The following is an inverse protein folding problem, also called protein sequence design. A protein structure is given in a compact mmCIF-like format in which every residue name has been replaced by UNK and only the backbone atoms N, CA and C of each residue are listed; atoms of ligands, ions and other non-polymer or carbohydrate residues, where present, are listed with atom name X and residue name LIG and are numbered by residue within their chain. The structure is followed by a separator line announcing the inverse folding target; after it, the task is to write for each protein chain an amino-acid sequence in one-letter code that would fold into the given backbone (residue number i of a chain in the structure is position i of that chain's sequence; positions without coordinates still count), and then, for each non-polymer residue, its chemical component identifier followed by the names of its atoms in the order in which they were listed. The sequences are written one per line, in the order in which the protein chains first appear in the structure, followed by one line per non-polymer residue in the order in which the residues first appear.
data_IF_879540973681
#
_entry.id   IF_879540973681
#
_cell.length_a   1.000
_cell.length_b   1.000
_cell.length_c   1.000
_cell.angle_alpha   90.00
_cell.angle_beta   90.00
_cell.angle_gamma   90.00
#
_symmetry.space_group_name_H-M   'P 1'
#
loop_
_entity.id
_entity.type
_entity.pdbx_description
1 polymer ?
#
# COMPACT_ATOMS: atom_id res chain seq x y z
N UNK A 1 -4.05 7.36 -14.01
CA UNK A 1 -3.58 7.37 -12.95
C UNK A 1 -3.80 8.75 -12.15
N UNK A 2 -2.72 9.72 -12.62
CA UNK A 2 -2.25 11.01 -12.22
C UNK A 2 -2.96 11.84 -12.15
N UNK A 3 -4.18 11.96 -12.94
CA UNK A 3 -5.55 12.58 -13.74
C UNK A 3 -6.34 12.06 -12.68
N UNK A 4 -6.82 10.85 -12.71
CA UNK A 4 -7.57 10.21 -12.04
C UNK A 4 -7.25 11.08 -10.06
N UNK A 5 -6.23 10.93 -9.79
CA UNK A 5 -5.78 11.39 -8.46
C UNK A 5 -6.02 12.67 -8.42
N UNK A 6 -6.14 14.10 -9.44
CA UNK A 6 -6.36 15.00 -9.24
C UNK A 6 -7.54 15.28 -9.19
N UNK A 7 -8.26 14.61 -9.90
CA UNK A 7 -9.96 14.45 -9.88
C UNK A 7 -10.75 14.15 -8.98
N UNK A 8 -10.49 12.93 -8.60
CA UNK A 8 -11.22 12.34 -7.17
C UNK A 8 -10.49 11.72 -6.03
N UNK A 9 -9.07 12.12 -6.50
CA UNK A 9 -8.16 12.04 -4.59
C UNK A 9 -7.66 10.49 -4.98
N UNK A 10 -7.60 9.46 -5.90
CA UNK A 10 -7.56 8.38 -5.75
C UNK A 10 -7.53 7.74 -7.56
N UNK A 11 -6.67 7.08 -7.85
CA UNK A 11 -6.37 6.53 -8.76
C UNK A 11 -5.89 5.09 -8.99
N UNK A 12 -6.06 3.90 -10.09
CA UNK A 12 -5.50 2.97 -10.39
C UNK A 12 -4.93 2.69 -11.63
N UNK A 13 -3.77 1.93 -11.46
CA UNK A 13 -2.49 2.32 -12.75
C UNK A 13 -2.67 -0.05 -13.00
N UNK A 14 -3.79 -0.09 -13.93
CA UNK A 14 -3.13 -1.50 -14.49
C UNK A 14 -1.78 -2.05 -14.91
N UNK A 15 -0.72 -2.81 -15.21
CA UNK A 15 0.07 -3.51 -15.31
C UNK A 15 1.25 -2.21 -15.18
N UNK A 16 1.51 -1.70 -13.87
CA UNK A 16 2.16 -0.69 -13.29
C UNK A 16 3.46 -1.01 -13.46
N UNK A 17 3.51 -2.71 -13.29
CA UNK A 17 4.96 -3.74 -13.48
C UNK A 17 4.96 -4.13 -14.76
N UNK A 18 5.87 -4.55 -14.97
CA UNK A 18 5.65 -5.59 -15.98
C UNK A 18 5.86 -7.17 -15.79
N UNK A 19 5.45 -8.40 -16.03
CA UNK A 19 5.53 -9.18 -15.59
C UNK A 19 6.38 -10.33 -14.56
N UNK A 20 7.79 -10.22 -15.87
CA UNK A 20 8.83 -10.24 -14.94
C UNK A 20 9.16 -9.56 -13.57
N UNK A 21 8.76 -8.45 -13.72
CA UNK A 21 9.16 -7.82 -12.25
C UNK A 21 7.94 -8.05 -11.23
N UNK A 22 6.74 -8.07 -11.60
CA UNK A 22 5.27 -8.79 -10.98
C UNK A 22 6.47 -10.14 -10.30
N UNK A 23 6.46 -11.19 -10.96
CA UNK A 23 6.75 -12.29 -10.23
C UNK A 23 8.04 -12.41 -9.18
N UNK A 24 8.86 -11.71 -9.66
CA UNK A 24 10.31 -11.28 -8.57
C UNK A 24 9.63 -10.63 -7.45
N UNK A 25 8.98 -9.82 -7.37
CA UNK A 25 8.44 -9.74 -6.16
C UNK A 25 7.37 -10.17 -5.42
N UNK A 26 7.05 -10.74 -6.13
CA UNK A 26 6.13 -12.09 -5.67
C UNK A 26 7.12 -13.01 -4.81
N UNK A 27 8.03 -13.45 -5.73
CA UNK A 27 8.51 -14.48 -4.96
C UNK A 27 10.02 -14.11 -3.91
N UNK A 28 9.92 -12.37 -4.09
CA UNK A 28 10.38 -12.51 -2.71
C UNK A 28 9.84 -12.41 -1.34
N UNK A 29 8.43 -11.52 -1.94
CA UNK A 29 7.73 -11.77 -0.49
C UNK A 29 7.48 -13.12 -0.04
N UNK A 30 7.35 -14.36 -0.99
CA UNK A 30 7.11 -15.86 -0.67
C UNK A 30 8.40 -16.21 0.38
N UNK A 31 9.60 -15.74 0.22
CA UNK A 31 11.17 -16.03 0.71
C UNK A 31 11.01 -15.89 1.54
N UNK A 32 10.48 -14.12 2.03
CA UNK A 32 10.58 -13.15 3.40
C UNK A 32 9.28 -13.87 3.82
N UNK A 33 8.32 -14.93 3.67
CA UNK A 33 7.08 -15.33 4.16
C UNK A 33 8.08 -16.57 4.88
N UNK A 34 8.41 -17.64 3.55
CA UNK A 34 9.21 -18.60 4.10
C UNK A 34 10.47 -18.65 4.99
N UNK A 35 10.85 -17.78 5.56
CA UNK A 35 12.27 -17.73 5.79
C UNK A 35 11.76 -16.71 7.60
N UNK A 36 11.26 -16.27 7.71
CA UNK A 36 10.28 -15.81 8.79
C UNK A 36 10.68 -14.21 9.13
N UNK A 37 11.21 -13.46 7.58
CA UNK A 37 11.42 -11.85 7.74
C UNK A 37 10.21 -11.71 7.79
N UNK A 38 9.17 -12.00 7.72
CA UNK A 38 7.59 -11.39 7.69
C UNK A 38 7.61 -11.30 8.96
N UNK A 39 6.95 -10.38 9.78
CA UNK A 39 6.29 -10.24 11.01
C UNK A 39 5.10 -9.55 11.29
N UNK A 40 3.98 -10.24 12.06
CA UNK A 40 2.81 -9.98 12.87
C UNK A 40 2.40 -8.22 12.75
N UNK A 41 1.87 -7.42 11.68
CA UNK A 41 1.73 -6.46 11.99
C UNK A 41 1.24 -5.80 12.87
N UNK A 42 1.92 -5.00 13.96
CA UNK A 42 1.02 -4.02 14.82
C UNK A 42 0.21 -2.61 14.73
N UNK A 43 -0.95 -2.57 15.39
CA UNK A 43 -1.96 -1.57 15.31
C UNK A 43 -1.18 -0.52 16.46
N UNK A 44 -1.61 0.95 15.78
CA UNK A 44 -0.24 1.89 16.85
C UNK A 44 1.44 2.21 16.23
N UNK A 45 1.89 2.99 17.58
CA UNK A 45 3.26 3.36 17.03
C UNK A 45 3.82 3.49 18.51
N UNK A 46 5.30 3.24 18.08
CA UNK A 46 6.20 3.11 19.51
C UNK A 46 6.05 1.42 20.21
N UNK A 47 6.40 1.61 21.55
CA UNK A 47 6.04 1.24 22.54
C UNK A 47 4.56 0.80 22.74
N UNK A 48 3.73 1.53 22.57
CA UNK A 48 2.44 1.55 22.32
C UNK A 48 1.67 0.79 21.62
N UNK A 49 2.58 0.14 20.48
CA UNK A 49 2.29 -0.61 19.60
C UNK A 49 1.75 -1.83 19.73
N UNK A 50 0.28 -2.51 19.80
CA UNK A 50 -0.48 -3.37 19.55
C UNK A 50 -0.15 -4.68 18.66
N UNK A 51 -0.48 -6.38 18.46
CA UNK A 51 -0.41 -6.79 18.38
C UNK A 51 -2.49 -7.12 18.58
N UNK A 52 -3.09 -6.67 17.52
CA UNK A 52 -4.17 -6.92 17.07
C UNK A 52 -4.94 -7.82 15.86
N UNK A 53 -4.93 -9.08 16.00
CA UNK A 53 -4.81 -9.66 14.81
C UNK A 53 -6.07 -9.59 13.66
N UNK A 54 -7.39 -9.34 15.14
CA UNK A 54 -8.75 -8.43 14.58
C UNK A 54 -9.10 -7.79 14.22
N UNK A 55 -7.96 -6.93 13.93
CA UNK A 55 -8.09 -5.27 13.49
C UNK A 55 -7.40 -5.43 12.50
N UNK A 56 -5.77 -6.26 12.41
CA UNK A 56 -4.99 -5.94 11.80
C UNK A 56 -4.58 -7.19 11.07
N UNK A 57 -4.60 -8.25 10.24
CA UNK A 57 -4.11 -9.96 10.21
C UNK A 57 -3.10 -9.66 9.36
N UNK A 58 -2.28 -8.83 8.50
CA UNK A 58 -1.18 -8.93 7.53
C UNK A 58 0.34 -9.82 8.28
N UNK A 59 1.31 -9.81 7.88
CA UNK A 59 2.59 -10.35 7.85
C UNK A 59 2.84 -8.97 7.19
N UNK A 60 3.96 -8.45 7.65
CA UNK A 60 5.08 -7.27 7.32
C UNK A 60 6.49 -7.32 6.93
N UNK A 61 7.14 -6.88 5.83
CA UNK A 61 8.67 -6.76 5.82
C UNK A 61 8.85 -5.16 5.75
N UNK A 62 9.55 -4.52 6.39
CA UNK A 62 10.13 -3.24 5.61
C UNK A 62 11.34 -3.05 5.21
N UNK A 63 11.02 -2.28 4.07
CA UNK A 63 11.93 -2.39 2.85
C UNK A 63 12.82 -1.14 3.31
N UNK A 64 13.56 -1.56 4.27
CA UNK A 64 14.59 -0.37 4.70
C UNK A 64 15.85 0.16 3.60
N UNK A 65 16.44 -1.26 3.44
CA UNK A 65 17.76 -1.21 1.98
C UNK A 65 17.46 -2.20 1.03
N UNK A 66 17.12 -2.19 -0.16
CA UNK A 66 16.70 -3.09 -0.99
C UNK A 66 18.51 -4.34 -1.14
N UNK A 67 18.14 -5.41 -1.21
CA UNK A 67 18.56 -6.45 -0.84
C UNK A 67 18.94 -7.03 -2.72
N UNK A 68 17.66 -6.98 -3.31
CA UNK A 68 17.58 -7.78 -4.01
C UNK A 68 17.31 -6.41 -5.74
N UNK A 69 17.47 -7.32 -6.82
CA UNK A 69 17.56 -6.47 -8.17
C UNK A 69 15.59 -5.68 -8.35
N UNK A 70 15.09 -7.01 -7.82
CA UNK A 70 13.67 -6.46 -8.15
C UNK A 70 13.28 -5.48 -6.92
N UNK A 71 13.50 -5.20 -5.90
CA UNK A 71 13.37 -4.36 -4.71
C UNK A 71 14.53 -2.60 -5.34
N UNK A 72 15.32 -2.52 -5.75
CA UNK A 72 15.76 -1.71 -6.85
C UNK A 72 15.18 -1.15 -7.45
N UNK A 73 14.57 -2.19 -8.85
CA UNK A 73 13.92 -1.83 -9.48
C UNK A 73 12.05 -0.87 -9.14
N UNK A 74 11.76 -1.62 -8.47
CA UNK A 74 10.07 -1.50 -7.57
C UNK A 74 10.66 0.46 -6.93
N UNK A 75 11.25 0.37 -6.36
CA UNK A 75 11.65 1.72 -5.62
C UNK A 75 12.13 2.69 -6.68
N UNK A 76 12.92 2.06 -7.74
CA UNK A 76 13.30 3.43 -8.97
C UNK A 76 11.68 3.52 -9.53
N UNK A 77 11.03 2.58 -10.13
CA UNK A 77 9.98 3.04 -10.85
C UNK A 77 8.60 3.96 -9.89
N UNK A 78 8.63 4.03 -8.55
CA UNK A 78 8.11 4.76 -7.09
C UNK A 78 8.73 5.90 -7.24
N UNK A 79 9.81 6.22 -7.86
CA UNK A 79 10.71 7.53 -7.77
C UNK A 79 10.22 8.37 -8.99
N UNK A 80 10.41 7.40 -10.03
CA UNK A 80 9.63 8.00 -11.11
C UNK A 80 8.25 8.91 -10.88
N UNK A 81 7.17 7.78 -10.04
CA UNK A 81 6.04 8.40 -10.09
C UNK A 81 5.90 8.96 -9.20
N UNK A 82 6.74 9.85 -8.40
CA UNK A 82 6.51 10.49 -7.19
C UNK A 82 7.02 11.90 -7.98
N UNK A 83 8.21 11.77 -8.73
CA UNK A 83 8.29 13.15 -9.59
C UNK A 83 7.30 13.40 -10.30
N UNK A 84 6.54 12.38 -10.84
CA UNK A 84 5.12 12.45 -11.70
C UNK A 84 4.70 13.47 -11.29
N UNK A 85 4.03 12.83 -9.98
CA UNK A 85 3.25 13.71 -9.33
C UNK A 85 3.30 14.34 -8.47
N UNK A 86 4.81 15.19 -8.44
CA UNK A 86 5.36 16.42 -7.60
C UNK A 86 5.11 17.81 -8.84
N UNK A 87 5.43 17.00 -10.29
CA UNK A 87 5.54 17.89 -11.38
C UNK A 87 3.73 18.55 -11.61
N UNK A 88 2.84 17.41 -11.42
CA UNK A 88 1.38 17.27 -12.06
C UNK A 88 0.68 18.60 -10.73
N UNK A 89 1.19 17.85 -9.47
CA UNK A 89 0.15 17.81 -8.73
C UNK A 89 0.50 19.32 -7.26
N UNK A 90 1.70 19.64 -7.34
CA UNK A 90 2.90 20.05 -7.05
C UNK A 90 2.70 19.37 -5.02
N UNK A 91 2.96 18.20 -5.27
CA UNK A 91 2.56 17.70 -3.70
C UNK A 91 3.55 17.80 -2.65
N UNK A 92 5.09 18.27 -3.30
CA UNK A 92 6.00 18.43 -2.44
C UNK A 92 6.54 16.81 -1.62
N UNK A 93 6.11 15.68 -2.12
CA UNK A 93 6.65 14.75 -1.75
C UNK A 93 8.22 14.27 -1.62
N UNK A 94 8.76 13.58 -0.59
CA UNK A 94 10.24 14.05 -0.45
C UNK A 94 10.49 12.17 -0.49
N UNK A 95 9.87 11.75 -0.46
CA UNK A 95 10.58 10.35 0.01
C UNK A 95 9.60 9.23 0.02
N UNK A 96 9.66 7.69 -0.50
CA UNK A 96 9.19 6.82 -0.12
C UNK A 96 9.32 5.78 0.80
N UNK A 97 8.23 5.19 1.90
CA UNK A 97 8.78 4.18 2.79
C UNK A 97 7.38 3.33 2.20
N UNK A 98 8.04 1.90 1.98
CA UNK A 98 6.88 0.70 1.94
C UNK A 98 7.34 -0.47 2.52
N UNK A 99 6.61 -1.54 2.50
CA UNK A 99 6.94 -2.84 2.90
C UNK A 99 5.88 -3.68 2.42
N UNK A 100 6.61 -4.93 2.21
CA UNK A 100 6.06 -6.03 1.52
C UNK A 100 5.02 -6.21 2.65
N UNK A 101 3.58 -6.91 2.11
CA UNK A 101 2.95 -7.56 3.22
C UNK A 101 1.97 -9.05 2.87
N UNK A 102 1.86 -9.69 3.56
CA UNK A 102 0.79 -11.10 3.38
C UNK A 102 -0.21 -11.02 4.23
N UNK A 103 -1.21 -11.02 3.62
CA UNK A 103 -2.37 -11.40 4.48
C UNK A 103 -2.78 -13.04 4.26
N UNK A 104 -2.65 -13.76 4.69
CA UNK A 104 -3.62 -14.99 5.24
C UNK A 104 -4.55 -15.36 5.37
N UNK A 105 -5.07 -15.95 4.17
CA UNK A 105 -6.60 -16.62 4.31
C UNK A 105 -7.52 -16.24 5.24
N UNK A 106 -8.43 -15.24 5.12
CA UNK A 106 -9.29 -14.83 6.04
C UNK A 106 -9.40 -13.64 6.59
N UNK A 107 -7.76 -13.37 6.65
CA UNK A 107 -7.48 -11.89 7.08
C UNK A 107 -7.72 -11.05 6.41
N UNK A 108 -7.74 -10.04 7.27
CA UNK A 108 -7.97 -8.57 6.64
C UNK A 108 -7.48 -7.21 7.20
N UNK A 109 -8.20 -6.63 6.82
CA UNK A 109 -7.46 -5.22 7.99
C UNK A 109 -8.76 -4.13 8.26
N UNK A 110 -9.25 -3.44 9.54
CA UNK A 110 -10.24 -2.97 9.46
C UNK A 110 -10.28 -1.69 9.36
N UNK A 111 -11.43 -0.88 9.00
CA UNK A 111 -11.62 0.45 8.33
C UNK A 111 -10.58 1.36 9.34
N UNK A 112 -9.97 2.25 8.62
CA UNK A 112 -9.11 3.05 8.95
C UNK A 112 -8.59 4.26 7.97
N UNK A 113 -7.81 5.31 8.81
CA UNK A 113 -7.08 6.09 7.80
C UNK A 113 -5.42 5.79 7.53
N UNK A 114 -4.99 6.24 6.72
CA UNK A 114 -3.17 5.86 6.74
C UNK A 114 -2.69 7.25 7.53
N UNK A 115 -3.77 8.36 7.68
CA UNK A 115 -2.78 8.90 8.22
C UNK A 115 -3.00 9.21 9.52
N UNK A 116 -1.79 9.74 10.34
CA UNK A 116 -2.04 9.14 11.78
C UNK A 116 -2.60 10.32 12.46
N UNK A 117 -2.90 10.55 13.29
CA UNK A 117 -3.31 11.91 13.93
C UNK A 117 -2.49 12.48 14.48
N UNK A 118 -2.14 13.72 13.89
CA UNK A 118 -1.22 14.92 14.43
C UNK A 118 0.05 14.51 13.85
N UNK A 119 0.14 14.29 12.58
CA UNK A 119 1.12 13.69 11.50
C UNK A 119 0.45 13.58 10.08
N UNK A 120 1.09 14.68 9.49
CA UNK A 120 0.20 14.94 7.49
C UNK A 120 1.57 14.52 6.60
N UNK A 121 2.59 13.60 7.34
CA UNK A 121 4.10 13.15 6.73
C UNK A 121 3.31 12.59 5.64
N UNK A 122 2.64 11.04 5.96
CA UNK A 122 2.21 10.15 5.01
C UNK A 122 1.16 11.23 4.05
N UNK A 123 1.56 11.62 2.54
CA UNK A 123 0.46 12.61 2.18
C UNK A 123 -0.31 11.48 0.71
N UNK A 124 0.25 10.67 0.56
CA UNK A 124 -0.11 9.60 -0.20
C UNK A 124 0.29 8.09 -0.05
N UNK A 125 -0.72 7.50 -0.35
CA UNK A 125 -0.94 6.00 -0.05
C UNK A 125 -0.75 5.14 -1.13
N UNK A 126 -0.28 3.98 -1.16
CA UNK A 126 0.15 3.14 -2.52
C UNK A 126 -0.17 1.63 -2.26
N UNK A 127 -0.62 0.87 -2.73
CA UNK A 127 -0.77 -0.62 -2.94
C UNK A 127 -0.07 -1.07 -4.66
N UNK A 128 0.65 -1.75 -4.04
CA UNK A 128 1.07 -2.59 -5.34
C UNK A 128 0.70 -4.05 -5.04
N UNK A 129 -0.50 -4.43 -5.88
CA UNK A 129 -0.54 -6.29 -5.54
C UNK A 129 0.50 -7.25 -6.71
N UNK A 130 0.69 -7.90 -5.57
CA UNK A 130 1.51 -9.30 -5.88
C UNK A 130 1.12 -10.28 -6.78
N UNK A 131 -0.66 -10.42 -6.77
CA UNK A 131 -1.38 -11.71 -6.47
C UNK A 131 -1.46 -12.12 -8.49
N UNK A 132 -0.83 -13.67 -8.11
CA UNK A 132 -1.43 -14.08 -9.90
C UNK A 132 -2.98 -14.65 -9.85
N UNK A 133 -3.49 -14.46 -11.21
CA UNK A 133 -4.63 -14.59 -11.52
C UNK A 133 -5.56 -14.62 -10.41
N UNK A 134 -5.60 -13.48 -10.31
CA UNK A 134 -6.78 -12.70 -8.94
C UNK A 134 -8.14 -12.65 -9.36
N UNK A 135 -9.31 -13.20 -9.15
CA UNK A 135 -10.49 -12.99 -9.37
C UNK A 135 -11.53 -12.53 -8.45
N UNK A 136 -12.72 -11.79 -9.02
CA UNK A 136 -13.70 -11.77 -7.74
C UNK A 136 -14.07 -12.42 -7.00
N UNK A 137 -14.00 -13.83 -7.33
CA UNK A 137 -14.78 -14.88 -6.25
C UNK A 137 -13.38 -14.47 -5.15
N UNK A 138 -12.34 -14.51 -5.61
CA UNK A 138 -10.70 -14.57 -3.99
C UNK A 138 -11.03 -13.57 -3.19
N UNK A 139 -12.04 -13.08 -3.40
CA UNK A 139 -12.42 -11.82 -2.28
C UNK A 139 -11.08 -10.56 -2.18
N UNK A 140 -11.22 -10.31 -1.23
CA UNK A 140 -9.67 -9.54 -0.75
C UNK A 140 -9.46 -7.76 -1.23
N UNK A 141 -10.68 -7.35 -1.68
CA UNK A 141 -10.93 -5.97 -2.11
C UNK A 141 -9.97 -4.89 -0.97
N UNK A 142 -8.94 -4.26 -1.88
CA UNK A 142 -9.05 -2.53 -0.87
C UNK A 142 -10.88 -1.97 -1.05
N UNK A 143 -11.10 -1.76 -0.10
CA UNK A 143 -12.16 -0.83 -0.08
C UNK A 143 -11.68 0.56 0.46
N UNK A 144 -12.36 1.28 -1.09
CA UNK A 144 -12.53 2.96 -0.11
C UNK A 144 -13.43 3.70 0.06
N UNK A 145 -14.34 4.24 1.18
CA UNK A 145 -15.14 5.20 1.39
C UNK A 145 -14.87 6.41 0.96
N UNK A 146 -15.21 6.66 -0.06
CA UNK A 146 -15.78 7.72 -1.22
C UNK A 146 -16.69 9.01 -0.28
N UNK A 147 -17.56 9.20 0.56
CA UNK A 147 -18.03 10.19 1.43
C UNK A 147 -19.73 9.33 0.82
N UNK A 148 -20.68 10.07 1.68
CA UNK A 148 -22.42 9.84 1.34
C UNK A 148 -22.37 8.38 1.60
N UNK A 149 -21.42 7.44 2.25
CA UNK A 149 -22.46 6.17 2.43
C UNK A 149 -21.67 5.55 1.16
N UNK A 150 -21.22 5.92 -0.02
CA UNK A 150 -20.46 5.69 -0.39
C UNK A 150 -19.31 4.84 -0.80
N UNK A 151 -18.79 3.31 -1.20
CA UNK A 151 -17.62 3.27 -1.47
C UNK A 151 -16.79 2.50 -2.97
N UNK A 152 -15.66 2.55 -3.36
CA UNK A 152 -15.38 2.11 -4.24
C UNK A 152 -14.25 0.60 -3.84
N UNK A 153 -14.83 -0.61 -4.48
CA UNK A 153 -13.83 -1.53 -4.23
C UNK A 153 -12.65 -2.06 -5.23
N UNK A 154 -11.66 -2.04 -5.18
CA UNK A 154 -10.95 -2.28 -5.75
C UNK A 154 -10.44 -3.87 -5.86
N UNK A 155 -10.05 -4.68 -6.73
CA UNK A 155 -9.79 -6.20 -6.90
C UNK A 155 -7.97 -6.10 -6.42
N UNK A 156 -7.77 -6.88 -6.04
CA UNK A 156 -6.12 -6.91 -5.63
C UNK A 156 -4.96 -7.94 -6.90
N UNK A 157 -5.43 -7.51 -7.98
CA UNK A 157 -4.50 -7.95 -9.52
C UNK A 157 -3.19 -7.78 -9.43
N UNK A 158 -2.94 -8.81 -9.68
CA UNK A 158 -1.42 -8.76 -9.73
C UNK A 158 -0.86 -7.48 -11.19
N UNK A 159 0.77 -6.75 -10.20
CA UNK A 159 0.64 -5.88 -11.11
C UNK A 159 -0.26 -4.34 -11.08
N UNK A 160 -1.63 -3.90 -10.59
CA UNK A 160 -1.89 -3.27 -10.37
C UNK A 160 -1.50 -2.41 -9.36
N UNK A 161 -1.83 -0.77 -8.81
CA UNK A 161 -1.02 -0.31 -8.47
C UNK A 161 -2.49 0.98 -7.95
N UNK A 162 -2.64 0.86 -6.91
CA UNK A 162 -3.94 1.80 -6.33
C UNK A 162 -2.93 2.89 -5.60
N UNK A 163 -3.44 4.23 -6.05
CA UNK A 163 -2.77 5.21 -5.17
C UNK A 163 -3.94 6.10 -4.45
N UNK A 164 -3.99 6.67 -3.80
CA UNK A 164 -4.74 7.64 -2.47
C UNK A 164 -4.65 8.64 -1.73
N UNK A 165 -5.23 9.79 -1.32
CA UNK A 165 -4.70 10.43 -0.73
C UNK A 165 -4.88 9.99 0.93
N UNK A 166 -4.21 10.17 1.81
CA UNK A 166 -4.20 9.47 2.87
C UNK A 166 -4.48 9.96 4.04
N UNK A 167 -5.04 11.27 4.09
CA UNK A 167 -6.03 12.17 5.00
C UNK A 167 -7.48 12.06 4.28
N UNK A 168 -7.72 12.11 3.23
CA UNK A 168 -9.66 11.72 2.57
C UNK A 168 -9.70 10.51 2.55
N UNK A 169 -9.35 9.44 2.34
CA UNK A 169 -10.07 8.20 2.41
C UNK A 169 -9.94 7.16 3.46
N UNK A 170 -10.90 6.76 4.45
CA UNK A 170 -10.80 5.60 5.20
C UNK A 170 -10.95 4.58 4.06
N UNK A 171 -9.97 3.35 4.49
CA UNK A 171 -10.12 2.27 3.89
C UNK A 171 -10.57 0.46 4.38
N UNK A 172 -10.29 0.01 3.89
CA UNK A 172 -10.41 -1.48 4.58
C UNK A 172 -9.72 -2.57 3.67
N UNK A 173 -9.09 -3.09 4.27
CA UNK A 173 -9.02 -4.91 3.33
C UNK A 173 -9.62 -5.63 3.73
N UNK A 174 -10.97 -6.23 2.89
CA UNK A 174 -11.68 -7.40 3.16
C UNK A 174 -10.99 -8.40 3.12
N UNK A 175 -11.65 -9.64 4.00
CA UNK A 175 -11.04 -10.78 3.45
C UNK A 175 -10.86 -11.61 2.55
N UNK A 176 -9.82 -12.25 2.61
CA UNK A 176 -10.17 -13.19 1.08
C UNK A 176 -9.60 -14.14 0.92
N UNK A 177 -9.81 -15.03 -0.02
CA UNK A 177 -9.74 -16.80 0.10
C UNK A 177 -8.76 -17.70 0.15
N UNK A 178 -7.95 -16.61 -0.38
CA UNK A 178 -6.47 -17.16 -0.52
C UNK A 178 -5.30 -16.14 -0.02
N UNK A 179 -4.24 -16.40 0.30
CA UNK A 179 -3.20 -15.53 0.62
C UNK A 179 -3.27 -14.10 -0.35
N UNK A 180 -3.02 -13.18 0.03
CA UNK A 180 -3.27 -11.82 -0.23
C UNK A 180 -1.94 -11.53 -0.08
N UNK A 181 -1.07 -11.05 -1.53
CA UNK A 181 0.30 -10.06 -1.11
C UNK A 181 0.24 -8.94 -1.98
N UNK A 182 0.94 -8.25 -1.76
CA UNK A 182 1.53 -6.90 -1.97
C UNK A 182 2.36 -6.13 -1.25
N UNK A 183 2.65 -4.98 -2.01
CA UNK A 183 3.71 -4.12 -1.70
C UNK A 183 2.88 -2.61 -1.32
N UNK A 184 2.97 -2.45 0.08
CA UNK A 184 2.47 -1.08 0.40
C UNK A 184 3.20 -0.18 0.98
N UNK A 185 2.97 0.96 0.30
CA UNK A 185 3.59 2.27 1.36
C UNK A 185 3.05 3.52 0.92
N UNK A 186 3.92 4.69 1.32
CA UNK A 186 3.59 5.91 1.49
C UNK A 186 4.51 7.06 0.79
N UNK A 187 3.93 7.70 -0.09
CA UNK A 187 4.85 9.15 -0.61
C UNK A 187 4.69 9.89 0.84
N UNK A 188 5.77 10.36 0.97
CA UNK A 188 6.07 11.48 2.27
C UNK A 188 6.35 12.62 2.08
N UNK A 189 5.74 13.52 2.57
CA UNK A 189 6.66 15.47 2.37
C UNK A 189 6.96 15.66 3.89
N UNK A 190 7.42 16.51 4.04
CA UNK A 190 8.12 17.13 4.85
C UNK A 190 7.28 17.50 6.53
N UNK A 191 6.89 17.09 7.61
CA UNK A 191 6.10 17.88 8.28
C UNK A 191 5.60 19.07 7.88
N UNK A 192 4.69 19.54 8.07
CA UNK A 192 4.38 21.00 7.91
C UNK A 192 4.55 21.25 9.72
N UNK A 193 5.60 22.35 10.22
CA UNK A 193 6.36 22.77 11.22
C UNK A 193 4.85 23.86 11.42
N UNK A 194 4.70 23.52 12.49
CA UNK A 194 3.36 24.69 13.19
C UNK A 194 3.71 25.97 12.96
N UNK A 195 3.77 27.08 12.25
CA UNK A 195 3.97 28.05 12.36
C UNK A 195 2.88 28.58 13.81
N UNK A 196 4.06 28.85 14.56
CA UNK A 196 3.53 28.98 15.96
C UNK A 196 3.54 30.50 16.30
#
# INVERSE_FOLDING_TARGET
MIDQLAERGFGVADDFVDSKLLAELRDRCVELHETGGLRPARVGRGDGAKLMPEVRGDFISWLEQPERDAEQRILARLEDLRASLNRALMTGLEDFQGHFALYPRGAGYARHFDRLVGSDVRAISTALYLNDRWTADDGGELRLYTGGGASVDVLPQGGRLVAFQSDRFEHEVLPARRERMSFIGWFRRRPLEGFV
#
